data_IF_900998004046
#
_entry.id   IF_900998004046
#
_cell.length_a   1.000
_cell.length_b   1.000
_cell.length_c   1.000
_cell.angle_alpha   90.00
_cell.angle_beta   90.00
_cell.angle_gamma   90.00
#
_symmetry.space_group_name_H-M   'P 1'
#
loop_
_entity.id
_entity.type
_entity.pdbx_description
1 polymer ?
#
# COMPACT_ATOMS: atom_id res chain seq x y z
N UNK A 1 -25.60 1.75 3.12
CA UNK A 1 -26.79 1.52 3.68
C UNK A 1 -26.92 1.62 5.07
N UNK A 2 -27.16 2.59 5.40
CA UNK A 2 -27.74 2.62 7.17
C UNK A 2 -28.88 1.92 7.46
N UNK A 3 -28.43 1.02 8.07
CA UNK A 3 -29.57 0.68 9.04
C UNK A 3 -29.77 0.89 10.43
N UNK A 4 -31.04 1.61 10.80
CA UNK A 4 -30.90 2.68 11.95
C UNK A 4 -30.71 2.21 13.35
N UNK A 5 -31.56 1.36 13.88
CA UNK A 5 -30.94 0.91 15.51
C UNK A 5 -30.87 -0.80 15.75
N UNK A 6 -31.23 -1.61 14.39
CA UNK A 6 -31.04 -2.80 14.20
C UNK A 6 -29.54 -3.33 13.74
N UNK A 7 -29.06 -4.67 14.42
CA UNK A 7 -27.84 -5.21 13.95
C UNK A 7 -28.15 -5.38 12.44
N UNK A 8 -27.32 -4.77 11.34
CA UNK A 8 -27.92 -5.35 9.88
C UNK A 8 -26.76 -6.35 9.61
N UNK A 9 -27.83 -7.32 9.06
CA UNK A 9 -27.32 -8.62 8.38
C UNK A 9 -26.47 -8.14 7.30
N UNK A 10 -25.11 -8.25 7.66
CA UNK A 10 -24.17 -7.90 6.69
C UNK A 10 -23.78 -9.06 5.51
N UNK A 11 -24.98 -8.86 4.59
CA UNK A 11 -24.87 -10.10 3.61
C UNK A 11 -23.53 -10.01 2.98
N UNK A 12 -22.54 -10.98 2.45
CA UNK A 12 -21.42 -10.89 1.65
C UNK A 12 -21.89 -10.38 0.99
N UNK A 13 -20.82 -8.95 0.67
CA UNK A 13 -20.93 -7.84 -0.78
C UNK A 13 -21.01 -8.75 -2.02
N UNK A 14 -22.49 -8.41 -2.34
CA UNK A 14 -22.19 -8.95 -3.95
C UNK A 14 -21.28 -8.34 -4.62
N UNK A 15 -20.31 -8.98 -4.94
CA UNK A 15 -19.12 -8.62 -6.04
C UNK A 15 -19.50 -7.81 -7.21
N UNK A 16 -19.53 -6.96 -7.22
CA UNK A 16 -20.36 -6.00 -8.77
C UNK A 16 -19.61 -5.86 -9.66
N UNK A 17 -20.26 -6.83 -10.90
CA UNK A 17 -19.25 -6.99 -12.20
C UNK A 17 -18.27 -6.50 -12.94
N UNK A 18 -17.77 -5.50 -12.40
CA UNK A 18 -17.03 -4.37 -13.01
C UNK A 18 -15.30 -4.08 -11.90
N UNK A 19 -14.74 -4.65 -12.19
CA UNK A 19 -13.60 -3.83 -11.22
C UNK A 19 -12.26 -4.83 -10.63
N UNK A 20 -10.87 -4.74 -10.73
CA UNK A 20 -10.23 -5.33 -9.91
C UNK A 20 -10.44 -5.77 -8.20
N UNK A 21 -11.29 -6.49 -8.11
CA UNK A 21 -11.71 -6.86 -6.68
C UNK A 21 -10.61 -7.68 -5.80
N UNK A 22 -10.30 -7.39 -4.53
CA UNK A 22 -9.37 -8.05 -3.94
C UNK A 22 -8.20 -7.29 -3.87
N UNK A 23 -7.68 -6.12 -4.82
CA UNK A 23 -6.43 -5.46 -4.80
C UNK A 23 -7.04 -4.42 -3.54
N UNK A 24 -5.68 -4.21 -2.88
CA UNK A 24 -4.84 -3.20 -1.99
C UNK A 24 -4.58 -2.17 -2.85
N UNK A 25 -4.45 -1.39 -2.05
CA UNK A 25 -3.93 0.34 -2.20
C UNK A 25 -2.61 0.15 -0.98
N UNK A 26 -1.65 -0.05 -1.81
CA UNK A 26 -0.48 0.32 -0.52
C UNK A 26 0.32 1.42 -0.64
N UNK A 27 0.75 2.17 0.26
CA UNK A 27 1.02 3.18 0.28
C UNK A 27 2.35 3.46 1.64
N UNK A 28 3.70 3.56 1.39
CA UNK A 28 4.77 2.71 2.37
C UNK A 28 5.38 4.01 2.23
N UNK A 29 5.96 5.14 3.40
CA UNK A 29 6.63 6.03 3.42
C UNK A 29 7.60 5.99 4.57
N UNK A 30 8.33 6.51 4.77
CA UNK A 30 9.71 7.09 5.32
C UNK A 30 10.08 8.71 5.27
N UNK A 31 10.96 8.88 6.87
CA UNK A 31 11.37 10.14 6.63
C UNK A 31 12.39 10.84 6.13
N UNK A 32 13.61 9.96 6.72
CA UNK A 32 14.91 10.21 6.35
C UNK A 32 15.52 8.83 5.83
N UNK A 33 14.79 8.22 5.30
CA UNK A 33 15.32 6.96 4.10
C UNK A 33 14.69 7.19 3.01
N UNK A 34 15.39 5.93 2.19
CA UNK A 34 14.65 5.75 1.22
C UNK A 34 14.20 3.99 1.46
N UNK A 35 13.27 3.48 0.42
CA UNK A 35 12.69 2.09 0.43
C UNK A 35 13.29 1.59 -0.90
N UNK A 36 13.57 0.05 -0.83
CA UNK A 36 13.56 -0.58 -2.46
C UNK A 36 12.41 -1.67 -2.05
N UNK A 37 11.41 -1.48 -3.08
CA UNK A 37 10.44 -2.81 -3.49
C UNK A 37 10.97 -3.55 -4.48
N UNK A 38 11.81 -5.04 -4.15
CA UNK A 38 12.17 -5.30 -5.50
C UNK A 38 12.66 -6.80 -4.60
N UNK A 39 12.23 -7.81 -5.83
CA UNK A 39 12.83 -9.16 -6.03
C UNK A 39 14.62 -9.10 -5.66
N UNK A 40 14.28 -10.24 -4.73
CA UNK A 40 16.26 -10.51 -4.25
C UNK A 40 16.13 -11.14 -5.37
N UNK A 41 17.77 -11.09 -5.39
CA UNK A 41 18.18 -12.36 -6.63
C UNK A 41 17.97 -14.13 -6.58
N UNK A 42 17.44 -14.14 -7.94
CA UNK A 42 16.98 -15.92 -8.28
C UNK A 42 15.25 -15.54 -7.61
N UNK A 43 14.60 -14.68 -7.04
CA UNK A 43 13.23 -14.59 -6.99
C UNK A 43 12.56 -14.19 -8.16
N UNK A 44 11.33 -14.08 -8.59
CA UNK A 44 10.66 -13.56 -9.71
C UNK A 44 9.75 -12.50 -8.62
N UNK A 45 9.34 -11.32 -9.33
CA UNK A 45 8.19 -10.19 -8.93
C UNK A 45 6.92 -10.90 -9.14
N UNK A 46 5.62 -10.94 -8.32
CA UNK A 46 4.66 -11.50 -8.57
C UNK A 46 3.59 -10.59 -9.86
N UNK A 47 3.34 -10.93 -10.87
CA UNK A 47 2.66 -10.24 -11.60
C UNK A 47 1.32 -9.79 -11.99
N UNK A 48 0.80 -9.49 -10.77
CA UNK A 48 -0.02 -8.76 -10.39
C UNK A 48 -0.06 -7.81 -9.21
N UNK A 49 1.58 -7.20 -9.42
CA UNK A 49 2.22 -6.10 -8.66
C UNK A 49 2.69 -4.83 -9.49
N UNK A 50 1.58 -3.48 -9.61
CA UNK A 50 1.70 -2.54 -10.41
C UNK A 50 1.58 -1.53 -9.05
N UNK A 51 3.21 -0.90 -9.36
CA UNK A 51 3.40 0.33 -8.93
C UNK A 51 2.62 1.29 -9.36
N UNK A 52 2.55 2.63 -8.54
CA UNK A 52 1.45 3.61 -9.20
C UNK A 52 1.95 4.93 -8.46
N UNK A 53 1.69 6.27 -9.05
CA UNK A 53 2.03 7.27 -8.28
C UNK A 53 1.06 8.35 -8.88
N UNK A 54 0.89 9.12 -8.24
CA UNK A 54 -0.07 10.37 -8.06
C UNK A 54 -0.63 10.71 -9.36
N UNK A 55 -1.72 10.97 -10.25
CA UNK A 55 -1.72 11.22 -11.09
C UNK A 55 -2.67 13.03 -10.78
N UNK A 56 -3.05 13.31 -10.14
CA UNK A 56 -3.69 14.43 -9.61
C UNK A 56 -2.93 15.53 -8.21
N UNK A 57 -3.72 16.54 -7.75
CA UNK A 57 -2.41 16.77 -6.67
C UNK A 57 -3.44 16.44 -5.19
N UNK A 58 -4.23 15.88 -5.24
CA UNK A 58 -5.19 15.66 -4.00
C UNK A 58 -3.57 13.87 -4.01
N UNK A 59 -3.26 14.18 -2.76
CA UNK A 59 -3.08 12.75 -2.56
C UNK A 59 -3.58 11.75 -2.55
N UNK A 60 -3.63 10.52 -2.92
CA UNK A 60 -3.84 8.70 -2.77
C UNK A 60 -4.36 8.66 -1.51
N UNK A 61 -3.65 8.99 -0.45
CA UNK A 61 -4.53 8.62 1.24
C UNK A 61 -5.39 9.36 0.99
N UNK A 62 -5.81 10.58 0.21
CA UNK A 62 -6.95 11.46 0.98
C UNK A 62 -8.82 11.34 -0.52
N UNK A 63 -7.67 9.92 -1.09
CA UNK A 63 -8.72 9.83 -2.63
C UNK A 63 -8.22 10.21 -3.66
N UNK A 64 -6.84 11.11 -3.95
CA UNK A 64 -6.23 11.35 -5.24
C UNK A 64 -6.30 10.24 -6.24
N UNK A 65 -6.52 10.54 -7.16
CA UNK A 65 -6.10 9.73 -8.49
C UNK A 65 -4.72 9.45 -8.71
N UNK A 66 -4.72 7.76 -9.06
CA UNK A 66 -3.56 7.34 -9.44
C UNK A 66 -3.28 7.02 -10.79
N UNK A 67 -1.97 6.53 -10.90
CA UNK A 67 -1.92 5.96 -12.20
C UNK A 67 -0.71 5.06 -12.29
N UNK A 68 -0.23 3.98 -13.24
CA UNK A 68 0.68 3.21 -13.66
C UNK A 68 2.06 4.19 -13.46
N UNK A 69 3.32 3.54 -12.52
CA UNK A 69 4.47 4.28 -12.77
C UNK A 69 4.71 4.14 -14.01
N UNK A 70 5.26 5.57 -14.81
CA UNK A 70 5.76 5.47 -16.10
C UNK A 70 7.59 4.61 -16.18
N UNK A 71 8.04 5.02 -15.51
CA UNK A 71 9.31 4.64 -14.69
C UNK A 71 9.25 3.74 -13.29
N UNK A 72 8.75 2.04 -13.55
CA UNK A 72 8.78 1.43 -12.43
C UNK A 72 10.05 1.14 -11.93
N UNK A 73 11.09 1.57 -12.33
CA UNK A 73 12.47 0.98 -11.73
C UNK A 73 12.57 2.92 -10.57
N UNK A 74 12.38 3.94 -10.91
CA UNK A 74 11.91 5.08 -10.11
C UNK A 74 11.56 5.02 -9.15
N UNK A 75 9.89 4.48 -9.00
CA UNK A 75 9.22 4.17 -8.47
C UNK A 75 8.96 2.81 -7.02
N UNK A 76 9.60 2.37 -7.33
CA UNK A 76 10.21 1.36 -6.46
C UNK A 76 11.84 0.80 -5.73
N UNK A 77 12.89 1.99 -6.36
CA UNK A 77 13.71 1.91 -5.89
C UNK A 77 14.28 2.94 -5.19
N UNK A 78 14.83 3.22 -4.19
CA UNK A 78 15.60 4.36 -3.40
C UNK A 78 14.51 5.34 -3.90
N UNK A 79 13.66 5.32 -3.02
CA UNK A 79 12.28 6.25 -2.76
C UNK A 79 11.73 6.57 -1.64
N UNK A 80 11.43 7.82 -1.22
CA UNK A 80 10.97 8.28 0.29
C UNK A 80 9.72 7.39 0.73
N UNK A 81 8.94 7.58 -0.56
CA UNK A 81 7.84 6.73 -0.69
C UNK A 81 7.30 5.85 -1.98
N UNK A 82 6.37 4.74 -1.60
CA UNK A 82 6.19 3.56 -2.61
C UNK A 82 4.73 3.66 -2.59
N UNK A 83 4.43 3.73 -3.49
CA UNK A 83 2.61 3.22 -3.97
C UNK A 83 2.86 2.19 -4.70
N UNK A 84 1.99 1.04 -4.28
CA UNK A 84 1.29 -0.04 -5.08
C UNK A 84 0.27 -0.32 -5.05
N UNK A 85 -0.28 -1.25 -5.76
CA UNK A 85 -1.58 -1.99 -5.75
C UNK A 85 -1.09 -3.91 -6.24
N UNK A 86 -1.99 -4.86 -5.71
CA UNK A 86 -1.83 -5.78 -5.94
C UNK A 86 -2.90 -6.50 -5.05
N UNK A 87 -2.62 -7.60 -5.07
CA UNK A 87 -3.48 -8.28 -4.40
C UNK A 87 -2.87 -8.69 -2.97
N UNK A 88 -3.41 -8.77 -1.86
CA UNK A 88 -3.02 -9.58 -0.01
C UNK A 88 -1.97 -10.71 -0.66
N UNK A 89 -2.19 -11.48 -0.99
CA UNK A 89 -1.76 -12.74 -0.64
C UNK A 89 -0.26 -12.48 -1.74
N UNK A 90 -0.16 -11.48 -2.69
CA UNK A 90 1.09 -11.21 -3.56
C UNK A 90 1.74 -10.25 -2.98
N UNK A 91 1.36 -9.38 -1.81
CA UNK A 91 1.80 -8.53 -1.27
C UNK A 91 2.51 -9.30 -0.19
N UNK A 92 1.24 -10.02 0.74
CA UNK A 92 1.86 -10.81 1.78
C UNK A 92 3.56 -11.53 1.74
N UNK A 93 3.49 -12.68 0.12
CA UNK A 93 4.44 -13.16 -0.32
C UNK A 93 5.78 -12.45 -0.49
N UNK A 94 5.62 -11.24 -1.08
CA UNK A 94 6.63 -10.38 -1.53
C UNK A 94 7.68 -9.94 -0.26
N UNK A 95 6.35 -9.28 0.69
CA UNK A 95 7.19 -8.77 2.16
C UNK A 95 7.72 -10.12 2.80
N UNK A 96 6.85 -11.46 2.91
CA UNK A 96 7.70 -12.18 3.54
C UNK A 96 9.06 -12.90 2.72
N UNK A 97 9.37 -12.51 1.84
CA UNK A 97 10.14 -12.92 0.78
C UNK A 97 11.35 -11.92 0.68
N UNK A 98 11.02 -10.58 1.32
CA UNK A 98 11.97 -9.70 1.90
C UNK A 98 12.26 -8.42 0.54
N UNK A 99 11.26 -8.91 -0.07
CA UNK A 99 11.47 -7.35 -1.31
C UNK A 99 11.22 -6.24 -0.91
N UNK A 100 10.90 -5.46 0.58
CA UNK A 100 11.36 -4.41 0.82
C UNK A 100 12.35 -4.37 1.82
N UNK A 101 13.18 -3.40 1.30
CA UNK A 101 14.82 -2.85 1.90
C UNK A 101 14.26 -1.49 2.35
N UNK A 102 15.01 -0.87 3.45
CA UNK A 102 15.11 -0.07 3.89
C UNK A 102 16.83 0.31 3.89
N UNK A 103 16.98 1.96 3.30
CA UNK A 103 18.28 2.59 3.70
C UNK A 103 18.05 3.90 4.34
N UNK A 104 18.86 4.35 5.05
CA UNK A 104 19.03 5.47 5.52
C UNK A 104 19.74 6.60 4.82
N UNK A 105 19.69 8.15 4.70
CA UNK A 105 20.18 8.66 4.25
C UNK A 105 21.31 9.14 4.83
N UNK A 106 22.41 8.67 3.77
CA UNK A 106 23.91 9.77 3.97
C UNK A 106 23.49 10.87 5.15
N UNK A 107 24.82 10.15 6.67
CA UNK A 107 24.82 10.68 7.66
C UNK A 107 23.97 11.23 8.11
N UNK A 108 22.84 10.49 8.14
CA UNK A 108 21.35 10.43 9.05
C UNK A 108 21.99 9.72 10.15
N UNK A 109 21.64 9.89 11.54
CA UNK A 109 21.61 9.03 12.70
C UNK A 109 20.37 9.28 13.42
N UNK A 110 19.43 8.39 13.89
CA UNK A 110 18.55 8.93 15.61
C UNK A 110 17.27 7.86 14.38
N UNK A 111 16.40 8.59 14.75
CA UNK A 111 14.63 8.19 14.45
C UNK A 111 14.24 8.24 13.30
N UNK A 112 14.05 7.18 12.57
CA UNK A 112 12.77 7.29 11.42
C UNK A 112 11.70 6.15 12.12
N UNK A 113 10.98 6.36 10.88
CA UNK A 113 9.72 5.94 10.48
C UNK A 113 8.92 5.68 9.41
N UNK A 114 8.50 4.24 9.39
CA UNK A 114 7.81 3.54 8.43
C UNK A 114 6.59 3.73 8.50
N UNK A 115 5.85 4.70 8.00
CA UNK A 115 4.57 4.50 8.05
C UNK A 115 3.89 3.75 6.73
N UNK A 116 2.99 2.96 7.24
CA UNK A 116 2.47 1.67 6.05
C UNK A 116 0.99 2.19 6.14
N UNK A 117 0.43 2.54 5.21
CA UNK A 117 -1.15 2.76 4.90
C UNK A 117 -1.87 2.03 3.77
N UNK A 118 -2.87 1.56 3.79
CA UNK A 118 -3.56 0.64 2.99
C UNK A 118 -4.74 0.90 2.40
N UNK A 119 -5.21 0.83 1.61
CA UNK A 119 -6.68 0.93 1.26
C UNK A 119 -7.20 -0.10 0.35
N UNK A 120 -8.71 -0.67 0.57
CA UNK A 120 -9.14 -1.73 -0.50
C UNK A 120 -10.19 -0.71 -1.32
N UNK A 121 -9.77 0.29 -2.31
CA UNK A 121 -10.21 1.54 -2.83
C UNK A 121 -11.55 1.65 -2.45
N UNK A 122 -12.34 1.23 -1.20
CA UNK A 122 -13.70 1.31 -0.61
C UNK A 122 -14.41 0.31 -1.56
N UNK A 123 -14.15 -0.84 -2.12
CA UNK A 123 -14.53 -2.06 -2.81
C UNK A 123 -15.32 -3.05 -1.22
N UNK A 124 -14.91 -2.93 -0.20
CA UNK A 124 -15.89 -3.00 1.13
C UNK A 124 -16.77 -2.23 1.65
N UNK A 125 -17.60 -2.73 2.43
CA UNK A 125 -18.96 -1.95 2.61
C UNK A 125 -18.84 -1.73 3.96
N UNK A 126 -19.25 -0.40 5.13
CA UNK A 126 -18.82 0.23 6.35
C UNK A 126 -19.61 -1.46 7.20
N UNK A 127 -20.20 -1.83 6.54
CA UNK A 127 -20.85 -3.44 7.15
C UNK A 127 -20.02 -3.77 7.90
N UNK A 128 -18.91 -4.32 7.16
CA UNK A 128 -17.43 -5.25 8.12
C UNK A 128 -16.42 -4.59 8.80
N UNK A 129 -16.24 -3.60 8.47
CA UNK A 129 -15.20 -2.21 9.19
C UNK A 129 -15.97 -0.73 8.85
N UNK A 130 -15.91 0.13 10.03
CA UNK A 130 -15.82 1.62 10.06
C UNK A 130 -15.01 1.82 9.22
N UNK A 131 -13.57 1.83 9.00
CA UNK A 131 -12.39 1.97 8.49
C UNK A 131 -12.18 1.12 7.04
N UNK A 132 -12.33 1.52 6.01
CA UNK A 132 -11.83 1.26 4.75
C UNK A 132 -10.13 1.44 4.61
N UNK A 133 -10.02 1.47 5.59
CA UNK A 133 -8.52 1.70 5.44
C UNK A 133 -7.54 1.34 6.37
N UNK A 134 -6.57 0.66 6.55
CA UNK A 134 -5.52 0.46 7.58
C UNK A 134 -4.09 1.05 7.40
N UNK A 135 -3.69 1.55 8.82
CA UNK A 135 -2.51 2.34 9.21
C UNK A 135 -1.94 1.94 10.39
N UNK A 136 -0.24 2.48 10.26
CA UNK A 136 0.86 1.44 11.08
C UNK A 136 1.73 2.19 11.05
N UNK A 137 2.56 2.73 12.40
CA UNK A 137 3.96 3.49 11.88
C UNK A 137 4.41 2.45 12.58
N UNK A 138 5.90 2.22 11.96
CA UNK A 138 7.49 1.07 12.32
C UNK A 138 8.55 2.07 13.15
N UNK A 139 8.34 2.50 13.95
CA UNK A 139 9.84 3.12 14.56
C UNK A 139 11.22 1.90 14.12
N UNK A 140 12.34 3.00 13.18
CA UNK A 140 13.22 2.29 12.74
C UNK A 140 14.33 3.42 13.44
N UNK A 141 15.48 2.40 14.04
CA UNK A 141 16.44 3.54 14.68
C UNK A 141 17.67 3.44 13.46
N UNK A 142 18.25 4.34 13.34
CA UNK A 142 19.24 4.13 12.12
C UNK A 142 20.64 4.30 13.04
N UNK A 143 21.76 3.62 13.07
CA UNK A 143 22.57 3.53 13.92
C UNK A 143 23.93 4.09 12.61
#
# INVERSE_FOLDING_TARGET
CLCGTGVCDCPTPTVCSTGTFGWLLVDLQVKHGELTFTNPQGRKMPDNMLFVTNSTTKDIRDGGGFTPCRDESLCRRNASRITLTSNKAEIQTSLSQLFLTYRGLPNFYGEDELSVWVSDLNHTDECYNETLIAQNEIGIRVV
#
